data_IF_147035647574
#
_entry.id   IF_147035647574
#
_cell.length_a   1.000
_cell.length_b   1.000
_cell.length_c   1.000
_cell.angle_alpha   90.00
_cell.angle_beta   90.00
_cell.angle_gamma   90.00
#
_symmetry.space_group_name_H-M   'P 1'
#
loop_
_entity.id
_entity.type
_entity.pdbx_description
1 polymer ?
#
# COMPACT_ATOMS: atom_id res chain seq x y z
N UNK A 1 10.15 -30.91 -8.81
CA UNK A 1 10.21 -29.43 -9.17
C UNK A 1 8.60 -29.42 -9.49
N UNK A 2 7.83 -28.79 -8.22
CA UNK A 2 6.52 -28.69 -8.15
C UNK A 2 5.80 -27.77 -7.21
N UNK A 3 6.65 -26.61 -6.54
CA UNK A 3 6.61 -25.75 -5.35
C UNK A 3 6.57 -24.49 -5.36
N UNK A 4 7.25 -23.53 -6.59
CA UNK A 4 7.54 -22.71 -6.68
C UNK A 4 6.00 -21.51 -7.20
N UNK A 5 4.94 -22.17 -7.81
CA UNK A 5 4.34 -22.27 -8.59
C UNK A 5 2.91 -21.59 -7.94
N UNK A 6 2.88 -22.38 -6.03
CA UNK A 6 1.56 -22.49 -6.08
C UNK A 6 1.58 -21.03 -4.74
N UNK A 7 2.88 -20.59 -3.91
CA UNK A 7 2.76 -19.47 -2.99
C UNK A 7 2.79 -18.41 -3.56
N UNK A 8 3.21 -17.84 -4.86
CA UNK A 8 2.71 -16.67 -5.47
C UNK A 8 1.03 -16.70 -5.92
N UNK A 9 0.49 -17.21 -6.35
CA UNK A 9 -0.64 -17.93 -6.76
C UNK A 9 -1.58 -17.73 -5.65
N UNK A 10 -1.28 -18.10 -4.08
CA UNK A 10 -1.59 -18.24 -2.88
C UNK A 10 -2.18 -16.66 -2.06
N UNK A 11 -0.37 -16.11 -2.76
CA UNK A 11 -0.93 -14.60 -2.05
C UNK A 11 -1.69 -13.75 -3.37
N UNK A 12 -1.48 -14.14 -4.48
CA UNK A 12 -2.67 -13.34 -5.60
C UNK A 12 -4.28 -13.89 -5.14
N UNK A 13 -4.11 -14.97 -4.93
CA UNK A 13 -5.97 -15.13 -4.47
C UNK A 13 -6.30 -14.58 -2.92
N UNK A 14 -5.08 -14.83 -2.05
CA UNK A 14 -5.32 -13.79 -1.09
C UNK A 14 -5.62 -12.48 -1.25
N UNK A 15 -4.88 -11.43 -2.22
CA UNK A 15 -5.10 -10.46 -2.67
C UNK A 15 -6.46 -9.59 -3.05
N UNK A 16 -6.68 -10.86 -4.02
CA UNK A 16 -8.25 -10.57 -4.62
C UNK A 16 -9.42 -11.07 -3.74
N UNK A 17 -9.18 -11.72 -2.91
CA UNK A 17 -9.89 -12.05 -1.46
C UNK A 17 -10.30 -10.52 -0.96
N UNK A 18 -8.83 -10.05 -0.33
CA UNK A 18 -8.66 -9.13 0.66
C UNK A 18 -9.57 -7.69 -0.33
N UNK A 19 -9.41 -7.96 -2.22
CA UNK A 19 -10.08 -6.66 -2.36
C UNK A 19 -11.66 -6.75 -2.56
N UNK A 20 -12.40 -8.14 -2.59
CA UNK A 20 -13.57 -8.32 -2.88
C UNK A 20 -14.40 -7.74 -1.14
N UNK A 21 -13.46 -8.33 -0.12
CA UNK A 21 -14.09 -8.15 1.14
C UNK A 21 -14.52 -7.00 0.67
N UNK A 22 -13.47 -6.02 1.36
CA UNK A 22 -12.71 -4.95 1.36
C UNK A 22 -13.63 -3.41 0.60
N UNK A 23 -13.79 -3.90 -0.68
CA UNK A 23 -14.89 -3.44 -1.72
C UNK A 23 -15.80 -3.36 -1.26
N UNK A 24 -16.87 -4.91 -0.59
CA UNK A 24 -17.92 -5.28 -0.34
C UNK A 24 -18.54 -4.39 0.68
N UNK A 25 -17.30 -4.80 1.48
CA UNK A 25 -17.82 -3.59 3.22
C UNK A 25 -17.58 -1.98 2.82
N UNK A 26 -17.26 -1.07 2.10
CA UNK A 26 -17.22 -0.17 1.91
C UNK A 26 -18.29 0.55 1.11
N UNK A 27 -18.75 -0.55 0.05
CA UNK A 27 -19.51 -0.29 -1.05
C UNK A 27 -18.99 0.34 -1.93
N UNK A 28 -17.45 0.22 -2.23
CA UNK A 28 -17.14 0.37 -3.49
C UNK A 28 -16.73 -0.37 -4.50
N UNK A 29 -16.71 -0.27 -6.15
CA UNK A 29 -16.64 -1.71 -6.76
C UNK A 29 -15.02 -1.62 -7.54
N UNK A 30 -14.08 -2.40 -6.99
CA UNK A 30 -13.12 -2.08 -7.60
C UNK A 30 -12.46 -3.53 -8.17
N UNK A 31 -11.12 -3.15 -9.17
CA UNK A 31 -10.86 -4.55 -9.57
C UNK A 31 -9.39 -4.32 -9.58
N UNK A 32 -8.54 -5.36 -9.28
CA UNK A 32 -7.21 -5.54 -8.79
C UNK A 32 -6.51 -6.53 -10.34
N UNK A 33 -5.64 -5.59 -10.76
CA UNK A 33 -4.84 -6.47 -12.12
C UNK A 33 -3.42 -6.58 -11.13
N UNK A 34 -2.90 -7.34 -11.95
CA UNK A 34 -1.84 -7.95 -11.61
C UNK A 34 -0.66 -8.42 -12.76
N UNK A 35 0.33 -7.61 -12.75
CA UNK A 35 1.55 -7.90 -13.60
C UNK A 35 2.41 -8.55 -13.10
N UNK A 36 3.29 -9.16 -13.94
CA UNK A 36 4.83 -9.98 -13.51
C UNK A 36 4.92 -11.31 -13.14
N UNK A 37 6.04 -11.94 -12.55
CA UNK A 37 6.21 -13.15 -12.73
C UNK A 37 6.78 -13.94 -11.01
N UNK A 38 6.11 -15.23 -10.78
CA UNK A 38 6.40 -15.94 -9.51
C UNK A 38 7.98 -16.05 -9.33
N UNK A 39 8.72 -16.48 -10.30
CA UNK A 39 9.35 -16.95 -10.17
C UNK A 39 10.96 -16.82 -9.33
N UNK A 40 10.58 -15.35 -9.19
CA UNK A 40 12.22 -14.45 -8.49
C UNK A 40 11.79 -14.69 -6.76
N UNK A 41 10.82 -14.99 -6.61
CA UNK A 41 10.26 -14.70 -4.99
C UNK A 41 10.25 -16.44 -4.40
N UNK A 42 10.46 -16.34 -3.14
CA UNK A 42 10.69 -18.18 -2.17
C UNK A 42 9.60 -17.67 -1.20
N UNK A 43 8.84 -18.87 -0.66
CA UNK A 43 7.65 -18.55 -0.24
C UNK A 43 7.79 -18.01 1.58
N UNK A 44 9.02 -18.15 2.10
CA UNK A 44 8.97 -17.12 2.79
C UNK A 44 8.81 -15.36 2.63
N UNK A 45 9.54 -15.04 1.40
CA UNK A 45 9.48 -13.41 0.92
C UNK A 45 8.35 -13.08 0.47
N UNK A 46 7.38 -14.20 -0.22
CA UNK A 46 6.24 -13.92 -0.41
C UNK A 46 5.22 -13.93 0.91
N UNK A 47 5.36 -15.17 1.53
CA UNK A 47 4.60 -14.76 3.21
C UNK A 47 4.71 -13.48 3.56
N UNK A 48 5.86 -12.60 3.83
CA UNK A 48 5.88 -11.71 4.27
C UNK A 48 5.32 -10.67 3.60
N UNK A 49 5.69 -10.11 2.28
CA UNK A 49 5.08 -9.59 1.59
C UNK A 49 3.44 -9.41 1.22
N UNK A 50 3.06 -10.64 1.49
CA UNK A 50 1.44 -11.14 1.47
C UNK A 50 0.37 -10.04 2.41
N UNK A 51 0.88 -9.86 3.86
CA UNK A 51 0.24 -9.23 4.47
C UNK A 51 0.58 -7.55 4.41
N UNK A 52 2.16 -6.99 3.73
CA UNK A 52 2.07 -5.31 3.82
C UNK A 52 1.14 -5.31 2.08
N UNK A 53 1.04 -6.32 0.93
CA UNK A 53 0.71 -5.66 0.13
C UNK A 53 -0.88 -5.76 0.27
N UNK A 54 -1.81 -6.86 1.45
CA UNK A 54 -2.77 -6.81 1.20
C UNK A 54 -3.04 -5.59 2.13
N UNK A 55 -2.71 -5.07 2.59
CA UNK A 55 -2.53 -4.19 3.84
C UNK A 55 -2.83 -2.65 2.52
N UNK A 56 -1.53 -2.69 2.06
CA UNK A 56 -1.24 -1.59 0.69
C UNK A 56 -2.60 -1.40 -0.03
N UNK A 57 -3.14 -2.85 -0.55
CA UNK A 57 -4.44 -2.74 -1.00
C UNK A 57 -6.04 -1.91 -0.38
N UNK A 58 -6.10 -2.50 0.84
CA UNK A 58 -6.90 -2.19 1.66
C UNK A 58 -7.01 -0.52 2.17
N UNK A 59 -5.54 -0.31 2.08
CA UNK A 59 -5.52 0.84 2.01
C UNK A 59 -6.02 1.84 0.61
N UNK A 60 -5.33 1.67 -0.27
CA UNK A 60 -5.75 1.76 -1.52
C UNK A 60 -7.57 1.90 -1.62
N UNK A 61 -7.99 0.90 -1.45
CA UNK A 61 -9.67 0.70 -1.26
C UNK A 61 -10.57 1.97 -0.25
N UNK A 62 -9.98 1.84 0.82
CA UNK A 62 -10.12 2.35 2.21
C UNK A 62 -10.34 4.14 1.87
N UNK A 63 -9.21 4.52 1.34
CA UNK A 63 -8.84 6.13 1.54
C UNK A 63 -8.52 6.60 0.25
N UNK A 64 -7.90 5.96 -0.92
CA UNK A 64 -7.68 6.06 -1.95
C UNK A 64 -9.43 6.11 -3.11
N UNK A 65 -9.68 4.84 -3.57
CA UNK A 65 -10.45 4.84 -4.62
C UNK A 65 -12.04 5.52 -3.88
N UNK A 66 -12.58 6.39 -4.59
CA UNK A 66 -13.85 6.75 -3.85
C UNK A 66 -15.29 6.33 -4.67
N UNK A 67 -16.21 6.44 -4.39
CA UNK A 67 -17.15 6.24 -4.07
C UNK A 67 -17.84 5.81 -5.41
N UNK A 68 -18.51 4.87 -6.10
CA UNK A 68 -18.90 4.72 -7.74
C UNK A 68 -19.66 6.08 -8.30
N UNK A 69 -20.58 6.97 -7.09
CA UNK A 69 -21.24 7.95 -7.34
C UNK A 69 -20.27 8.62 -7.32
N UNK A 70 -19.10 9.37 -6.67
CA UNK A 70 -18.01 10.03 -6.43
C UNK A 70 -17.46 10.22 -7.59
N UNK A 71 -16.58 8.73 -8.12
CA UNK A 71 -16.08 8.58 -9.11
C UNK A 71 -16.74 8.88 -10.32
N UNK A 72 -18.22 8.91 -10.91
CA UNK A 72 -19.05 9.03 -12.02
C UNK A 72 -18.82 10.50 -12.04
N UNK A 73 -19.17 11.77 -10.69
CA UNK A 73 -19.35 12.97 -10.78
C UNK A 73 -17.66 14.07 -11.40
N UNK A 74 -17.00 13.33 -10.83
CA UNK A 74 -15.60 13.33 -11.26
C UNK A 74 -15.04 13.03 -12.72
N UNK A 75 -16.09 12.17 -13.74
CA UNK A 75 -15.57 11.73 -14.68
C UNK A 75 -14.71 10.72 -14.89
N UNK A 76 -14.57 9.74 -13.67
CA UNK A 76 -14.14 8.81 -13.41
C UNK A 76 -14.78 7.40 -14.09
N UNK A 77 -14.07 6.50 -14.46
CA UNK A 77 -14.78 5.11 -14.52
C UNK A 77 -15.31 4.64 -13.20
N UNK A 78 -16.71 4.38 -12.44
CA UNK A 78 -17.24 4.13 -11.77
C UNK A 78 -16.49 2.93 -10.88
N UNK A 79 -16.27 1.65 -11.55
CA UNK A 79 -15.34 1.01 -11.16
C UNK A 79 -13.58 1.29 -11.02
N UNK A 80 -13.34 1.08 -9.87
CA UNK A 80 -11.93 1.54 -9.11
C UNK A 80 -10.79 0.81 -9.76
N UNK A 81 -9.48 1.22 -10.47
CA UNK A 81 -8.32 0.36 -10.44
C UNK A 81 -7.15 0.26 -9.39
N UNK A 82 -6.81 -0.73 -9.08
CA UNK A 82 -5.50 -0.75 -8.82
C UNK A 82 -4.63 -1.99 -9.33
N UNK A 83 -3.47 -1.72 -9.56
CA UNK A 83 -2.59 -2.10 -10.02
C UNK A 83 -1.32 -2.68 -9.57
N UNK A 84 -1.12 -4.27 -9.10
CA UNK A 84 -0.13 -4.40 -8.54
C UNK A 84 1.26 -5.53 -9.67
N UNK A 85 2.15 -4.62 -9.75
CA UNK A 85 3.29 -4.61 -10.53
C UNK A 85 4.66 -5.40 -9.75
N UNK A 86 4.86 -6.41 -10.01
CA UNK A 86 6.11 -7.24 -10.10
C UNK A 86 7.29 -6.98 -11.05
N UNK A 87 7.99 -5.92 -10.95
CA UNK A 87 9.26 -5.41 -11.77
C UNK A 87 10.51 -5.89 -11.28
N UNK A 88 11.14 -7.14 -12.27
CA UNK A 88 12.66 -7.50 -12.43
C UNK A 88 13.81 -6.36 -12.45
N UNK A 89 14.48 -5.07 -11.71
CA UNK A 89 15.44 -4.31 -12.11
C UNK A 89 16.41 -5.23 -11.76
N UNK A 90 17.52 -4.76 -12.43
CA UNK A 90 19.15 -5.09 -12.22
C UNK A 90 19.59 -5.94 -10.91
N UNK A 91 19.49 -5.12 -10.07
CA UNK A 91 19.83 -5.38 -8.72
C UNK A 91 18.86 -5.51 -7.66
N UNK A 92 17.15 -4.91 -8.02
CA UNK A 92 16.16 -5.25 -7.08
C UNK A 92 15.09 -5.70 -7.84
N UNK A 93 13.94 -6.39 -6.91
CA UNK A 93 12.95 -6.05 -7.15
C UNK A 93 11.72 -5.11 -7.02
N UNK A 94 11.28 -4.65 -8.14
CA UNK A 94 10.66 -3.32 -7.30
C UNK A 94 8.85 -3.99 -7.55
N UNK A 95 8.08 -3.93 -6.18
CA UNK A 95 7.01 -4.13 -6.60
C UNK A 95 5.73 -2.94 -6.41
N UNK A 96 5.12 -2.51 -7.14
CA UNK A 96 4.52 -1.35 -7.24
C UNK A 96 3.10 -1.77 -6.63
N UNK A 97 2.21 -0.73 -6.38
CA UNK A 97 1.11 -0.69 -5.32
C UNK A 97 0.03 0.35 -5.93
N UNK A 98 -0.42 0.89 -7.32
CA UNK A 98 -0.95 1.59 -7.81
C UNK A 98 -2.61 1.88 -7.66
N UNK A 99 -3.08 2.65 -7.49
CA UNK A 99 -4.68 2.99 -7.70
C UNK A 99 -4.84 4.57 -8.39
N UNK A 100 -5.96 4.35 -9.33
CA UNK A 100 -6.68 5.53 -9.49
C UNK A 100 -7.64 6.43 -8.76
N UNK A 101 -7.82 6.44 -7.29
CA UNK A 101 -8.05 7.01 -6.23
C UNK A 101 -8.09 8.46 -6.10
N UNK A 102 -9.03 9.05 -5.44
CA UNK A 102 -8.59 10.63 -5.60
C UNK A 102 -7.04 11.02 -4.77
N UNK A 103 -5.99 10.39 -4.51
CA UNK A 103 -4.80 10.45 -4.16
C UNK A 103 -4.74 10.95 -2.55
N UNK A 104 -3.64 11.27 -2.06
CA UNK A 104 -3.78 11.45 -0.65
C UNK A 104 -4.11 12.92 -0.20
N UNK A 105 -4.98 12.80 0.15
CA UNK A 105 -5.36 14.39 1.43
C UNK A 105 -4.28 15.20 2.29
N UNK A 106 -3.15 15.90 1.71
CA UNK A 106 -2.10 16.51 2.36
C UNK A 106 -2.34 17.13 3.80
N UNK A 107 -3.50 18.30 3.31
CA UNK A 107 -3.94 18.87 4.47
C UNK A 107 -4.74 17.97 5.72
N UNK A 108 -5.13 16.51 5.16
CA UNK A 108 -5.93 16.01 6.00
C UNK A 108 -4.84 14.99 7.31
N UNK A 109 -3.47 14.40 5.91
CA UNK A 109 -2.85 14.35 6.71
C UNK A 109 -1.98 15.14 8.08
N UNK A 110 -1.38 16.76 7.56
CA UNK A 110 -0.89 17.53 8.34
C UNK A 110 -2.03 17.82 9.80
N UNK A 111 -3.21 18.00 9.53
CA UNK A 111 -4.46 18.36 10.34
C UNK A 111 -4.17 17.25 11.53
N UNK A 112 -4.10 15.80 10.84
CA UNK A 112 -3.61 14.70 11.78
C UNK A 112 -2.82 14.29 12.86
N UNK A 113 -1.57 15.22 12.03
CA UNK A 113 -0.28 14.87 12.50
C UNK A 113 -0.19 15.75 13.76
N UNK A 114 -0.84 17.26 13.92
CA UNK A 114 -0.55 18.47 14.94
C UNK A 114 -1.71 17.80 16.20
N UNK A 115 -3.03 16.98 15.58
CA UNK A 115 -4.08 15.95 16.46
C UNK A 115 -2.89 15.01 17.59
N UNK A 116 -1.85 14.71 17.17
CA UNK A 116 -1.48 13.71 17.18
C UNK A 116 0.10 14.33 18.31
N UNK A 117 -0.04 15.68 18.28
CA UNK A 117 1.50 15.90 18.72
C UNK A 117 2.78 15.57 17.87
N UNK A 118 2.79 14.96 16.64
CA UNK A 118 3.82 14.79 15.60
C UNK A 118 4.27 16.56 15.04
N UNK A 119 3.33 17.16 14.54
CA UNK A 119 3.79 18.60 14.63
C UNK A 119 3.37 19.84 15.53
N UNK A 120 3.93 20.86 15.46
CA UNK A 120 3.89 21.71 16.19
C UNK A 120 3.27 22.59 15.88
N UNK A 121 3.28 22.87 14.16
CA UNK A 121 2.25 24.11 13.39
C UNK A 121 0.74 23.21 12.39
N UNK A 122 -0.32 23.49 12.24
CA UNK A 122 -1.23 22.87 11.65
C UNK A 122 -1.14 23.83 10.17
N UNK A 123 -0.28 24.50 10.18
CA UNK A 123 0.53 24.82 8.56
C UNK A 123 0.31 24.01 7.44
N UNK A 124 0.35 23.71 6.67
CA UNK A 124 0.25 23.02 5.35
C UNK A 124 2.09 22.67 5.66
N UNK A 125 2.53 21.35 5.66
CA UNK A 125 3.55 20.83 5.78
C UNK A 125 3.84 20.43 3.81
N UNK A 126 5.10 20.69 4.14
CA UNK A 126 5.44 20.05 2.13
C UNK A 126 4.97 18.74 2.21
N UNK A 127 5.19 18.72 1.13
CA UNK A 127 4.35 17.49 0.87
C UNK A 127 5.18 16.19 0.69
N UNK A 128 6.46 16.55 0.49
CA UNK A 128 7.28 15.28 1.30
C UNK A 128 7.21 14.98 2.45
N UNK A 129 7.32 16.02 3.83
CA UNK A 129 6.98 15.68 5.05
C UNK A 129 5.59 15.78 5.26
N UNK A 130 4.56 15.24 4.97
CA UNK A 130 3.43 15.02 5.01
C UNK A 130 3.54 13.63 4.44
N UNK A 131 3.99 13.30 3.54
CA UNK A 131 4.04 11.95 3.51
C UNK A 131 5.15 10.90 4.26
N UNK A 132 5.74 11.83 4.78
CA UNK A 132 6.44 10.52 5.75
C UNK A 132 5.96 10.47 7.01
N UNK A 133 5.26 11.43 7.11
CA UNK A 133 4.42 10.91 8.16
C UNK A 133 3.24 9.84 8.25
N UNK A 134 3.00 9.48 7.12
CA UNK A 134 2.10 8.27 6.83
C UNK A 134 2.84 7.01 7.59
N UNK A 135 4.23 7.23 7.39
CA UNK A 135 4.97 6.12 7.83
C UNK A 135 5.03 6.25 9.54
N UNK A 136 4.82 7.25 10.43
CA UNK A 136 5.29 7.12 11.62
C UNK A 136 3.86 6.08 12.47
N UNK A 137 4.61 5.05 13.02
CA UNK A 137 3.90 4.13 13.83
C UNK A 137 2.60 4.53 14.38
N UNK A 138 1.02 3.92 13.98
CA UNK A 138 0.33 4.39 14.74
C UNK A 138 -0.31 5.65 14.32
N UNK A 139 0.04 5.80 13.01
CA UNK A 139 -0.27 6.89 11.67
C UNK A 139 -1.82 5.96 10.96
N UNK A 140 -2.32 5.52 11.92
CA UNK A 140 -3.38 5.20 10.55
C UNK A 140 -4.97 5.88 10.41
N UNK A 141 -5.59 6.63 9.78
CA UNK A 141 -6.81 7.44 9.32
C UNK A 141 -7.74 7.13 9.91
N UNK A 142 -7.64 5.54 10.92
CA UNK A 142 -9.17 5.47 11.43
C UNK A 142 -9.65 6.11 13.12
N UNK A 143 -10.21 6.70 13.16
CA UNK A 143 -10.46 7.00 14.36
C UNK A 143 -11.36 5.99 15.22
N UNK A 144 -11.06 4.13 14.96
CA UNK A 144 -11.87 3.95 15.70
C UNK A 144 -10.23 2.27 15.53
N UNK A 145 -9.89 2.01 16.68
CA UNK A 145 -9.25 0.59 16.84
C UNK A 145 -10.07 -0.31 16.44
N UNK A 146 -10.71 -0.86 15.07
CA UNK A 146 -11.40 -1.70 15.61
C UNK A 146 -10.69 -3.17 15.22
N UNK A 147 -10.90 -3.92 16.53
CA UNK A 147 -10.45 -4.93 17.23
C UNK A 147 -9.89 -6.01 16.64
N UNK A 148 -9.52 -6.37 15.46
CA UNK A 148 -9.37 -6.96 14.15
C UNK A 148 -7.59 -7.22 14.13
N UNK A 149 -6.90 -6.36 14.52
CA UNK A 149 -5.59 -6.11 14.39
C UNK A 149 -4.80 -5.33 15.17
N UNK A 150 -5.46 -5.59 16.83
CA UNK A 150 -4.23 -4.60 17.72
C UNK A 150 -3.08 -4.02 17.70
N UNK A 151 -3.18 -3.29 16.64
CA UNK A 151 -1.70 -2.17 16.67
C UNK A 151 -1.37 -1.11 16.05
N UNK A 152 -3.52 -0.88 15.39
CA UNK A 152 -2.80 0.65 14.73
C UNK A 152 -2.38 0.57 12.97
N UNK A 153 -1.81 -0.49 12.94
CA UNK A 153 -1.54 -1.02 11.43
C UNK A 153 -1.78 0.02 10.49
N UNK A 154 -0.87 0.59 9.77
CA UNK A 154 -0.30 2.09 9.02
C UNK A 154 0.54 1.31 7.85
N UNK A 155 0.62 2.34 7.25
CA UNK A 155 1.93 1.86 5.94
C UNK A 155 3.67 2.69 6.92
N UNK A 156 3.90 1.89 7.92
CA UNK A 156 4.76 1.91 8.83
C UNK A 156 4.79 -0.04 8.97
N UNK A 157 3.83 -1.12 8.85
CA UNK A 157 4.14 -2.47 8.18
C UNK A 157 4.37 -2.37 7.21
N UNK A 158 3.86 -1.86 6.08
CA UNK A 158 4.52 -1.81 4.66
C UNK A 158 6.15 -1.58 4.47
N UNK A 159 6.81 -0.08 5.07
CA UNK A 159 7.66 0.31 5.64
C UNK A 159 8.89 -0.43 6.41
N UNK A 160 8.17 -1.08 7.41
CA UNK A 160 8.90 -2.23 8.21
C UNK A 160 9.43 -3.64 7.40
N UNK A 161 8.07 -3.83 6.12
CA UNK A 161 8.37 -5.36 5.69
C UNK A 161 9.40 -4.88 4.58
N UNK A 162 9.57 -3.91 3.71
CA UNK A 162 10.42 -3.17 2.92
C UNK A 162 11.71 -3.15 3.25
N UNK A 163 11.66 -2.78 4.81
CA UNK A 163 13.30 -2.29 5.80
C UNK A 163 14.05 -3.52 5.80
N UNK A 164 12.79 -4.93 5.98
CA UNK A 164 13.56 -5.87 6.12
C UNK A 164 14.17 -7.09 5.11
N UNK A 165 13.98 -6.18 3.83
CA UNK A 165 14.62 -7.08 2.87
C UNK A 165 15.91 -6.34 2.34
N UNK A 166 16.35 -5.41 3.21
CA UNK A 166 17.29 -4.20 3.25
C UNK A 166 16.55 -3.17 1.98
N UNK A 167 15.46 -3.01 1.79
CA UNK A 167 14.92 -2.41 0.57
C UNK A 167 14.50 -0.77 1.55
N UNK A 168 13.38 0.03 0.21
CA UNK A 168 12.96 1.08 0.82
C UNK A 168 11.25 1.34 0.08
N UNK A 169 10.32 1.72 0.66
CA UNK A 169 9.25 2.60 0.19
C UNK A 169 8.74 3.35 0.04
N UNK A 170 8.29 4.20 -1.10
CA UNK A 170 8.19 5.67 -1.24
C UNK A 170 6.61 5.60 -1.70
N UNK A 171 6.34 6.69 -1.28
CA UNK A 171 4.99 7.11 -2.45
C UNK A 171 4.92 8.41 -3.30
N UNK A 172 4.33 8.27 -4.13
CA UNK A 172 3.91 9.09 -5.05
C UNK A 172 2.54 9.34 -5.10
N UNK A 173 1.96 10.64 -5.48
CA UNK A 173 0.56 10.90 -5.27
C UNK A 173 0.45 12.03 -5.62
N UNK A 174 -0.91 12.09 -6.57
CA UNK A 174 -1.40 13.37 -6.82
C UNK A 174 -3.19 13.45 -7.10
N UNK A 175 -3.38 14.46 -6.32
CA UNK A 175 -4.95 14.76 -6.06
C UNK A 175 -5.73 14.90 -7.64
N UNK A 176 -6.62 13.67 -6.92
CA UNK A 176 -7.73 13.01 -8.07
C UNK A 176 -7.18 12.34 -9.22
N UNK A 177 -5.70 11.64 -9.52
CA UNK A 177 -4.80 11.12 -9.92
C UNK A 177 -4.65 9.60 -9.17
N UNK A 178 -4.66 9.56 -8.12
CA UNK A 178 -4.44 8.56 -7.06
C UNK A 178 -2.85 8.08 -6.39
N UNK A 179 -2.67 6.78 -5.89
CA UNK A 179 -1.17 6.79 -5.36
C UNK A 179 -0.38 5.53 -5.98
N UNK A 180 0.78 6.06 -5.99
CA UNK A 180 1.69 4.86 -6.47
C UNK A 180 2.61 4.50 -4.85
N UNK A 181 2.42 3.40 -4.37
CA UNK A 181 3.34 3.05 -3.77
C UNK A 181 4.19 1.79 -3.89
N UNK A 182 5.59 2.92 -3.86
CA UNK A 182 6.99 1.40 -4.32
C UNK A 182 8.02 0.81 -3.83
N UNK A 183 7.92 -0.28 -3.39
CA UNK A 183 8.54 -0.98 -2.61
C UNK A 183 9.79 -1.21 -3.13
N UNK A 184 11.18 -1.10 -3.23
CA UNK A 184 12.01 -1.51 -4.43
C UNK A 184 12.94 -2.36 -2.78
N UNK A 185 13.08 -3.53 -3.22
CA UNK A 185 13.70 -4.64 -2.24
C UNK A 185 14.65 -5.80 -3.24
N UNK A 186 15.77 -5.24 -2.48
CA UNK A 186 17.31 -5.64 -2.90
C UNK A 186 17.61 -7.07 -3.45
N UNK A 187 17.89 -7.56 -4.51
CA UNK A 187 18.07 -9.15 -5.09
C UNK A 187 19.16 -9.33 -4.20
N UNK A 188 19.51 -9.38 -2.62
CA UNK A 188 20.32 -10.55 -1.56
C UNK A 188 20.48 -9.91 -0.46
N UNK A 189 20.93 -10.92 0.76
CA UNK A 189 20.87 -10.03 1.35
C UNK A 189 21.86 -9.29 1.65
N UNK A 190 22.18 -8.24 2.46
CA UNK A 190 23.27 -7.71 3.29
C UNK A 190 24.22 -8.63 3.53
N UNK A 191 25.36 -8.61 2.82
CA UNK A 191 26.76 -9.95 3.54
C UNK A 191 26.77 -9.29 4.91
N UNK A 192 26.60 -10.49 6.10
CA UNK A 192 27.06 -10.13 7.14
C UNK A 192 28.40 -9.49 7.32
N UNK A 193 28.73 -8.08 7.73
CA UNK A 193 29.59 -7.72 7.80
C UNK A 193 30.79 -8.63 9.24
N UNK A 194 31.78 -9.13 8.47
CA UNK A 194 32.80 -9.72 9.36
C UNK A 194 33.31 -9.44 10.56
#
# INVERSE_FOLDING_TARGET
MAGRSSAFELTLQHLRDTVRETSRSLGKDVRLHVEGAAHEWNDEDLSRLREALAHAVRNAIDHGIESPKVRSKSGKNPVGRIDLRFASEENATVVTVEDDGAGVDLDAVSRKAARLGLVVSTEALAARESLALLFEPGFSTKKTVTEISGRGIGLDLVQSVAISFGGAVEIDTAHGKGTKLVLRLPRKKPAKAA
#
